data_IF_499207997974
#
_entry.id   IF_499207997974
#
_cell.length_a   1.000
_cell.length_b   1.000
_cell.length_c   1.000
_cell.angle_alpha   90.00
_cell.angle_beta   90.00
_cell.angle_gamma   90.00
#
_symmetry.space_group_name_H-M   'P 1'
#
loop_
_entity.id
_entity.type
_entity.pdbx_description
1 polymer ?
#
# COMPACT_ATOMS: atom_id res chain seq x y z
N UNK A 1 -1.03 7.07 13.48
CA UNK A 1 0.08 7.66 12.13
C UNK A 1 -0.45 6.24 11.26
N UNK A 2 0.13 6.58 9.77
CA UNK A 2 0.05 5.58 8.55
C UNK A 2 1.40 5.22 8.16
N UNK A 3 1.29 4.23 7.82
CA UNK A 3 2.86 3.64 7.06
C UNK A 3 2.09 2.70 5.53
N UNK A 4 2.84 2.86 4.67
CA UNK A 4 3.15 2.17 2.92
C UNK A 4 3.21 0.34 3.23
N UNK A 5 1.95 -0.06 2.89
CA UNK A 5 2.41 -1.82 2.66
C UNK A 5 2.30 -2.07 1.06
N UNK A 6 3.05 -2.95 0.65
CA UNK A 6 3.30 -2.90 -0.61
C UNK A 6 3.04 -4.58 -1.08
N UNK A 7 2.02 -4.78 -1.69
CA UNK A 7 1.63 -6.44 -1.56
C UNK A 7 1.95 -6.65 -3.60
N UNK A 8 2.38 -7.84 -4.21
CA UNK A 8 2.51 -8.54 -5.29
C UNK A 8 1.12 -8.39 -5.53
N UNK A 9 0.39 -7.99 -6.81
CA UNK A 9 -0.98 -8.52 -7.04
C UNK A 9 -0.53 -9.51 -8.60
N UNK A 10 -1.38 -10.46 -8.07
CA UNK A 10 -1.31 -11.72 -8.84
C UNK A 10 -1.97 -11.53 -10.43
N UNK A 11 -3.10 -10.74 -9.49
CA UNK A 11 -4.20 -10.94 -11.22
C UNK A 11 -3.76 -9.87 -12.70
N UNK A 12 -2.10 -9.72 -12.68
CA UNK A 12 -1.99 -8.55 -13.29
C UNK A 12 -0.29 -9.46 -13.83
N UNK A 13 -0.23 -9.72 -15.39
CA UNK A 13 1.10 -10.41 -15.54
C UNK A 13 2.12 -9.30 -17.00
N UNK A 14 2.87 -8.87 -16.33
CA UNK A 14 4.05 -8.89 -14.87
C UNK A 14 3.30 -8.39 -13.78
N UNK A 15 3.73 -10.07 -12.51
CA UNK A 15 3.30 -9.28 -11.40
C UNK A 15 3.44 -7.67 -10.87
N UNK A 16 2.25 -6.43 -10.51
CA UNK A 16 2.94 -5.89 -10.60
C UNK A 16 2.56 -5.64 -9.02
N UNK A 17 3.58 -4.53 -8.27
CA UNK A 17 3.66 -4.02 -6.95
C UNK A 17 2.41 -2.60 -6.77
N UNK A 18 1.20 -3.13 -5.72
CA UNK A 18 0.77 -2.35 -5.61
C UNK A 18 0.47 -2.04 -3.82
N UNK A 19 0.77 -0.37 -3.54
CA UNK A 19 0.60 0.30 -2.66
C UNK A 19 -0.18 0.48 -1.62
N UNK A 20 -0.67 -0.08 -0.83
CA UNK A 20 -1.66 0.18 0.12
C UNK A 20 -1.29 1.31 1.12
N UNK A 21 -1.79 1.92 1.99
CA UNK A 21 -2.16 2.75 3.46
C UNK A 21 -2.63 1.85 3.54
N UNK A 22 -1.83 1.35 5.41
CA UNK A 22 -2.39 0.52 6.53
C UNK A 22 -1.63 1.52 7.36
N UNK A 23 -3.33 1.80 8.45
CA UNK A 23 -2.66 2.32 9.53
C UNK A 23 -1.43 1.34 10.78
N UNK A 24 -0.78 2.73 11.30
CA UNK A 24 0.13 1.87 11.92
C UNK A 24 -0.06 1.08 13.13
N UNK A 25 -1.44 1.68 14.26
CA UNK A 25 -2.11 0.93 14.88
C UNK A 25 -2.57 -0.91 14.52
N UNK A 26 -2.90 -0.85 12.72
CA UNK A 26 -3.39 -1.90 13.26
C UNK A 26 -2.79 -2.05 11.14
N UNK A 27 -1.77 -3.22 11.20
CA UNK A 27 -1.11 -2.88 9.64
C UNK A 27 -1.71 -3.83 9.05
N UNK A 28 -2.92 -5.42 9.66
CA UNK A 28 -3.36 -6.11 8.91
C UNK A 28 -4.14 -6.03 8.22
N UNK A 29 -4.75 -4.58 7.85
CA UNK A 29 -5.85 -3.98 7.01
C UNK A 29 -5.34 -2.87 6.47
N UNK A 30 -5.44 -2.66 5.36
CA UNK A 30 -5.70 -1.52 4.33
C UNK A 30 -6.74 -0.85 4.69
N UNK A 31 -6.20 0.66 4.51
CA UNK A 31 -7.66 1.79 4.31
C UNK A 31 -8.59 1.65 3.36
N UNK A 32 -8.68 0.98 2.40
CA UNK A 32 -9.67 0.57 1.68
C UNK A 32 -10.64 -0.57 1.91
N UNK A 33 -10.00 -1.25 3.43
CA UNK A 33 -10.27 -2.64 3.78
C UNK A 33 -10.11 -4.09 3.86
N UNK A 34 -9.03 -3.88 2.69
CA UNK A 34 -8.10 -5.18 2.24
C UNK A 34 -7.50 -5.51 3.00
N UNK A 35 -7.72 -6.90 3.51
CA UNK A 35 -6.96 -7.86 4.08
C UNK A 35 -5.46 -7.89 3.63
N UNK A 36 -4.47 -7.24 4.06
CA UNK A 36 -3.16 -7.52 3.56
C UNK A 36 -1.99 -8.60 4.30
N UNK A 37 -1.89 -10.01 3.57
CA UNK A 37 -0.76 -11.01 3.98
C UNK A 37 0.10 -10.67 3.89
N UNK A 38 0.85 -10.89 5.26
CA UNK A 38 2.32 -10.63 5.75
C UNK A 38 3.18 -11.50 4.85
N UNK A 39 3.07 -12.65 4.45
CA UNK A 39 3.64 -13.27 3.73
C UNK A 39 3.57 -12.94 2.31
N UNK A 40 2.89 -12.07 1.73
CA UNK A 40 2.91 -11.30 0.36
C UNK A 40 3.65 -10.04 0.43
N UNK A 41 3.67 -9.32 1.67
CA UNK A 41 4.55 -8.15 1.34
C UNK A 41 5.69 -7.92 0.61
N UNK A 42 6.08 -7.05 -0.02
CA UNK A 42 7.13 -6.89 -0.40
C UNK A 42 7.59 -5.64 0.13
N UNK A 43 8.81 -5.74 0.77
CA UNK A 43 9.81 -4.97 0.79
C UNK A 43 10.63 -4.00 -0.65
N UNK A 44 10.50 -3.32 -0.93
CA UNK A 44 11.20 -2.98 -2.15
C UNK A 44 12.63 -2.50 -1.83
N UNK A 45 13.43 -3.37 -2.50
CA UNK A 45 15.47 -3.64 -2.21
C UNK A 45 15.27 -1.75 -2.81
N UNK A 46 15.96 -0.90 -1.90
CA UNK A 46 16.13 0.15 -1.65
C UNK A 46 17.31 1.28 -2.46
N UNK A 47 17.59 0.01 -3.54
CA UNK A 47 18.26 0.62 -4.77
C UNK A 47 18.07 0.29 -6.11
N UNK A 48 17.06 1.41 -6.42
CA UNK A 48 16.76 1.60 -7.59
C UNK A 48 16.58 0.98 -9.23
N UNK A 49 16.60 -0.44 -8.82
CA UNK A 49 16.30 -1.36 -10.25
C UNK A 49 15.81 -2.99 -10.05
N UNK A 50 14.45 -2.80 -9.77
CA UNK A 50 13.63 -3.60 -9.97
C UNK A 50 13.01 -3.88 -10.66
N UNK A 51 13.11 -4.58 -11.83
CA UNK A 51 12.24 -4.52 -13.62
C UNK A 51 10.50 -4.48 -13.13
N UNK A 52 10.23 -4.32 -11.88
CA UNK A 52 8.58 -4.43 -11.78
C UNK A 52 7.57 -3.70 -11.77
N UNK A 53 7.91 -3.14 -12.86
CA UNK A 53 6.97 -2.08 -13.48
C UNK A 53 6.71 -0.62 -12.83
N UNK A 54 5.57 0.24 -12.79
CA UNK A 54 5.37 1.05 -12.58
C UNK A 54 4.91 1.32 -10.98
N UNK A 55 4.96 1.82 -9.81
CA UNK A 55 4.58 1.62 -8.91
C UNK A 55 3.24 1.89 -8.97
N UNK A 56 2.00 0.94 -8.61
CA UNK A 56 0.74 1.71 -8.72
C UNK A 56 0.55 1.56 -6.78
N UNK A 57 -0.32 2.87 -6.82
CA UNK A 57 -0.73 3.01 -5.39
C UNK A 57 -2.45 2.98 -5.77
N UNK A 58 -2.71 2.22 -4.28
CA UNK A 58 -4.29 2.01 -4.39
C UNK A 58 -4.97 3.52 -3.90
N UNK A 59 -5.49 3.98 -4.74
CA UNK A 59 -6.74 5.31 -4.57
C UNK A 59 -7.47 5.14 -3.59
N UNK A 60 -8.16 4.61 -3.47
CA UNK A 60 -9.05 4.37 -2.07
C UNK A 60 -8.13 4.51 -0.95
N UNK A 61 -7.48 3.97 -0.94
CA UNK A 61 -6.10 4.35 0.60
C UNK A 61 -5.96 5.34 0.74
N UNK A 62 -5.36 6.40 -0.77
CA UNK A 62 -4.74 7.33 -1.01
C UNK A 62 -5.60 8.59 -0.97
N UNK A 63 -7.28 8.36 -0.87
CA UNK A 63 -8.44 9.25 -0.75
C UNK A 63 -8.95 9.38 0.86
N UNK A 64 -8.85 7.87 1.58
CA UNK A 64 -9.03 7.68 2.81
C UNK A 64 -7.94 8.30 3.88
N UNK A 65 -6.56 8.01 3.66
CA UNK A 65 -5.18 9.14 4.14
C UNK A 65 -5.86 10.32 4.12
N UNK A 66 -6.03 11.03 3.08
CA UNK A 66 -6.20 12.64 2.92
C UNK A 66 -6.84 12.86 3.51
N UNK A 67 -8.10 12.64 3.70
CA UNK A 67 -9.61 13.17 4.31
C UNK A 67 -9.22 12.82 5.80
N UNK A 68 -8.44 11.84 6.41
CA UNK A 68 -8.06 11.59 8.06
C UNK A 68 -7.57 12.48 8.01
N UNK A 69 -6.26 12.50 7.13
CA UNK A 69 -5.27 13.78 7.48
C UNK A 69 -5.83 15.26 7.48
N UNK A 70 -6.73 15.87 6.89
CA UNK A 70 -7.97 16.77 6.87
C UNK A 70 -8.07 17.05 8.14
N UNK A 71 -9.36 15.61 8.88
CA UNK A 71 -9.92 15.75 10.02
C UNK A 71 -8.83 16.32 10.88
N UNK A 72 -7.67 15.49 10.98
CA UNK A 72 -7.01 15.88 12.08
C UNK A 72 -6.33 17.11 12.41
N UNK A 73 -5.83 17.91 11.08
CA UNK A 73 -5.64 19.38 11.21
C UNK A 73 -6.83 20.23 11.56
N UNK A 74 -7.88 19.89 11.92
CA UNK A 74 -9.27 21.12 12.19
C UNK A 74 -9.34 20.58 14.05
#
# INVERSE_FOLDING_TARGET
>A
MYEMWAEHDPAVSPPAVVWHVVAKDDSTSSLCGRFLEPSQRVIPAGDGADPAGPDRYCDPCLVTVREALAASAG
#
